data_IF_429985994689
#
_entry.id   IF_429985994689
#
_cell.length_a   1.000
_cell.length_b   1.000
_cell.length_c   1.000
_cell.angle_alpha   90.00
_cell.angle_beta   90.00
_cell.angle_gamma   90.00
#
_symmetry.space_group_name_H-M   'P 1'
#
loop_
_entity.id
_entity.type
_entity.pdbx_description
1 polymer ?
#
# COMPACT_ATOMS: atom_id res chain seq x y z
N UNK A 1 75.29 -2.54 55.48
CA UNK A 1 75.52 -3.91 54.84
C UNK A 1 74.68 -4.17 53.67
N UNK A 2 75.34 -3.99 52.10
CA UNK A 2 74.66 -4.53 51.17
C UNK A 2 72.68 -4.80 50.99
N UNK A 3 72.23 -3.52 49.82
CA UNK A 3 71.95 -4.31 48.50
C UNK A 3 70.74 -5.42 48.23
N UNK A 4 69.79 -4.65 47.82
CA UNK A 4 69.33 -5.63 46.59
C UNK A 4 67.70 -4.70 46.29
N UNK A 5 68.20 -3.40 45.96
CA UNK A 5 67.48 -3.28 44.10
C UNK A 5 66.39 -3.65 43.80
N UNK A 6 65.34 -3.45 42.78
CA UNK A 6 64.57 -2.29 43.06
C UNK A 6 63.38 -3.20 42.21
N UNK A 7 62.19 -2.34 41.58
CA UNK A 7 61.74 -2.99 40.33
C UNK A 7 60.39 -3.47 40.85
N UNK A 8 59.18 -2.16 40.78
CA UNK A 8 57.70 -2.38 40.53
C UNK A 8 57.27 -0.37 40.73
N UNK A 9 57.10 -0.32 39.41
CA UNK A 9 56.46 1.13 39.45
C UNK A 9 56.65 1.04 37.44
N UNK A 10 56.46 0.17 36.20
CA UNK A 10 56.02 0.09 35.42
C UNK A 10 55.31 -0.78 35.06
N UNK A 11 53.54 -0.92 34.86
CA UNK A 11 53.00 -1.10 34.42
C UNK A 11 51.32 -0.47 34.37
N UNK A 12 51.37 0.71 33.69
CA UNK A 12 50.34 1.18 33.14
C UNK A 12 50.03 2.20 31.97
N UNK A 13 50.44 1.18 30.78
CA UNK A 13 50.83 1.16 29.51
C UNK A 13 50.58 0.03 28.84
N UNK A 14 49.58 -0.78 29.20
CA UNK A 14 48.99 -1.33 28.02
C UNK A 14 47.20 -1.66 28.83
N UNK A 15 46.32 -1.68 27.61
CA UNK A 15 46.28 -1.71 26.63
C UNK A 15 45.70 -0.78 25.72
N UNK A 16 46.00 -0.23 24.58
CA UNK A 16 45.22 0.53 23.62
C UNK A 16 44.47 -0.42 23.06
N UNK A 17 43.60 -1.37 23.30
CA UNK A 17 42.62 -2.01 22.01
C UNK A 17 42.20 -1.42 21.18
N UNK A 18 42.72 -1.26 19.90
CA UNK A 18 42.36 -1.04 18.40
C UNK A 18 40.94 -1.73 18.89
N UNK A 19 39.79 -0.88 18.12
CA UNK A 19 38.87 -1.21 17.34
C UNK A 19 39.25 -2.51 16.66
N UNK A 20 39.21 -3.79 16.23
CA UNK A 20 38.96 -4.67 15.38
C UNK A 20 38.08 -3.61 14.35
N UNK A 21 38.56 -4.03 13.04
CA UNK A 21 37.96 -3.52 11.41
C UNK A 21 36.58 -4.40 11.07
N UNK A 22 36.93 -5.52 11.70
CA UNK A 22 36.34 -6.95 11.71
C UNK A 22 34.66 -6.46 12.27
N UNK A 23 34.69 -5.25 13.18
CA UNK A 23 34.07 -5.14 14.30
C UNK A 23 32.69 -3.98 13.19
N UNK A 24 33.12 -3.22 12.52
CA UNK A 24 33.10 -1.99 11.64
C UNK A 24 32.20 -2.47 10.21
N UNK A 25 33.62 -3.43 9.71
CA UNK A 25 33.01 -3.46 8.50
C UNK A 25 31.50 -4.83 8.76
N UNK A 26 31.51 -5.03 9.97
CA UNK A 26 30.22 -6.54 9.92
C UNK A 26 29.05 -4.66 10.20
N UNK A 27 29.17 -4.12 11.04
CA UNK A 27 28.22 -3.07 11.05
C UNK A 27 27.77 -2.60 9.76
N UNK A 28 28.70 -2.35 8.81
CA UNK A 28 28.02 -1.89 7.21
C UNK A 28 27.48 -3.12 6.59
N UNK A 29 27.85 -3.93 6.46
CA UNK A 29 27.05 -5.48 6.09
C UNK A 29 25.50 -5.20 6.43
N UNK A 30 25.63 -5.31 8.03
CA UNK A 30 23.90 -4.86 8.30
C UNK A 30 23.55 -4.18 7.96
N UNK A 31 24.14 -2.69 7.97
CA UNK A 31 23.37 -1.83 7.21
C UNK A 31 22.49 -2.19 5.92
N UNK A 32 23.58 -2.60 4.89
CA UNK A 32 23.58 -3.04 3.59
C UNK A 32 22.03 -4.33 3.73
N UNK A 33 22.31 -4.84 4.30
CA UNK A 33 21.57 -6.34 4.63
C UNK A 33 19.69 -5.85 5.20
N UNK A 34 20.01 -4.82 6.16
CA UNK A 34 18.45 -4.29 6.08
C UNK A 34 18.21 -3.51 5.11
N UNK A 35 18.60 -2.85 4.13
CA UNK A 35 18.16 -1.98 3.52
C UNK A 35 17.36 -2.99 2.13
N UNK A 36 18.21 -4.16 2.01
CA UNK A 36 17.86 -5.16 0.64
C UNK A 36 16.28 -5.65 1.56
N UNK A 37 16.01 -5.99 2.83
CA UNK A 37 15.07 -6.34 3.40
C UNK A 37 14.47 -5.63 3.65
N UNK A 38 14.18 -4.76 3.77
CA UNK A 38 12.95 -2.89 3.48
C UNK A 38 12.42 -3.24 1.85
N UNK A 39 13.72 -2.94 1.43
CA UNK A 39 13.22 -3.32 -0.18
C UNK A 39 12.26 -4.34 -0.74
N UNK A 40 12.80 -5.64 -0.42
CA UNK A 40 11.76 -6.69 -0.29
C UNK A 40 10.35 -6.31 0.29
N UNK A 41 10.03 -6.60 1.23
CA UNK A 41 9.34 -6.33 1.86
C UNK A 41 8.23 -5.02 1.33
N UNK A 42 8.89 -4.38 0.60
CA UNK A 42 8.61 -2.71 0.54
C UNK A 42 7.55 -3.70 -1.46
N UNK A 43 8.70 -4.42 -1.76
CA UNK A 43 8.02 -5.45 -3.17
C UNK A 43 7.50 -6.21 -3.39
N UNK A 44 7.28 -6.99 -1.88
CA UNK A 44 6.28 -7.71 -1.84
C UNK A 44 4.28 -6.99 -1.25
N UNK A 45 4.76 -5.82 -0.78
CA UNK A 45 3.56 -5.11 -0.46
C UNK A 45 2.70 -4.57 -1.85
N UNK A 46 3.33 -4.00 -3.09
CA UNK A 46 3.45 -3.23 -4.15
C UNK A 46 2.79 -4.65 -4.75
N UNK A 47 3.29 -5.99 -5.08
CA UNK A 47 2.68 -6.83 -5.40
C UNK A 47 1.15 -7.07 -4.90
N UNK A 48 1.24 -7.20 -4.05
CA UNK A 48 -0.11 -8.06 -3.07
C UNK A 48 -1.30 -6.99 -3.12
N UNK A 49 -1.04 -5.92 -3.32
CA UNK A 49 -1.79 -4.82 -3.20
C UNK A 49 -2.24 -4.61 -4.98
N UNK A 50 -1.04 -5.05 -5.92
CA UNK A 50 -1.70 -5.38 -7.13
C UNK A 50 -2.21 -6.20 -7.67
N UNK A 51 -2.65 -7.57 -7.62
CA UNK A 51 -3.37 -8.54 -7.10
C UNK A 51 -4.63 -8.10 -6.55
N UNK A 52 -4.95 -7.41 -5.80
CA UNK A 52 -6.06 -7.16 -5.21
C UNK A 52 -6.61 -5.95 -6.17
N UNK A 53 -6.15 -5.60 -6.60
CA UNK A 53 -6.57 -4.13 -7.43
C UNK A 53 -7.11 -5.07 -8.42
N UNK A 54 -6.56 -5.80 -9.17
CA UNK A 54 -7.23 -6.71 -10.34
C UNK A 54 -8.17 -7.32 -10.10
N UNK A 55 -8.37 -7.78 -8.94
CA UNK A 55 -9.69 -8.70 -8.61
C UNK A 55 -10.83 -7.49 -8.54
N UNK A 56 -10.96 -6.71 -8.13
CA UNK A 56 -11.18 -4.73 -8.18
C UNK A 56 -11.89 -4.45 -9.29
N UNK A 57 -10.82 -4.72 -10.41
CA UNK A 57 -10.49 -4.10 -11.69
C UNK A 57 -11.95 -5.06 -12.16
N UNK A 58 -11.40 -6.32 -11.99
CA UNK A 58 -12.14 -7.52 -12.68
C UNK A 58 -13.28 -7.69 -12.14
N UNK A 59 -13.88 -7.68 -11.00
CA UNK A 59 -15.35 -7.22 -10.59
C UNK A 59 -15.98 -5.93 -11.32
N UNK A 60 -15.54 -4.82 -11.45
CA UNK A 60 -16.32 -3.59 -11.75
C UNK A 60 -16.45 -4.12 -13.71
N UNK A 61 -15.40 -4.68 -14.08
CA UNK A 61 -15.38 -4.66 -15.69
C UNK A 61 -16.12 -5.92 -15.96
N UNK A 62 -16.32 -6.98 -15.53
CA UNK A 62 -16.76 -8.29 -15.64
C UNK A 62 -18.01 -8.79 -15.18
N UNK A 63 -18.57 -8.08 -13.75
CA UNK A 63 -19.45 -8.13 -13.25
C UNK A 63 -20.52 -6.87 -13.22
N UNK A 64 -20.01 -5.72 -12.52
CA UNK A 64 -20.36 -4.02 -11.90
C UNK A 64 -21.13 -3.79 -13.50
N UNK A 65 -20.32 -3.09 -14.27
CA UNK A 65 -20.34 -2.59 -15.20
C UNK A 65 -21.50 -3.03 -15.98
N UNK A 66 -21.23 -4.47 -16.45
CA UNK A 66 -22.68 -4.93 -17.72
C UNK A 66 -24.27 -4.62 -16.72
N UNK A 67 -23.41 -4.79 -15.85
CA UNK A 67 -25.23 -4.72 -14.52
C UNK A 67 -25.89 -3.14 -15.09
N UNK A 68 -24.90 -2.17 -14.64
CA UNK A 68 -25.21 -0.96 -14.65
C UNK A 68 -25.49 -0.47 -15.85
N UNK A 69 -24.66 -0.67 -16.86
CA UNK A 69 -25.14 -0.47 -18.25
C UNK A 69 -26.40 -0.94 -18.83
N UNK A 70 -26.60 -2.42 -18.35
CA UNK A 70 -27.70 -2.50 -18.71
C UNK A 70 -29.02 -2.11 -18.00
N UNK A 71 -29.61 -1.98 -16.68
CA UNK A 71 -30.15 -1.11 -16.49
C UNK A 71 -30.14 0.33 -16.96
N UNK A 72 -29.04 1.26 -16.34
CA UNK A 72 -28.82 2.69 -17.34
C UNK A 72 -29.52 2.57 -18.87
N UNK A 73 -29.20 1.81 -19.65
CA UNK A 73 -30.16 1.35 -21.46
C UNK A 73 -31.32 1.57 -20.88
N UNK A 74 -32.43 1.36 -19.81
CA UNK A 74 -33.82 1.56 -20.02
C UNK A 74 -33.86 2.73 -19.01
N UNK A 75 -33.33 3.59 -17.65
CA UNK A 75 -33.51 4.29 -17.36
C UNK A 75 -32.85 5.67 -17.83
N UNK A 76 -32.17 5.61 -18.35
CA UNK A 76 -31.40 6.57 -19.56
C UNK A 76 -32.25 6.54 -20.69
N UNK A 77 -33.49 5.52 -20.64
CA UNK A 77 -34.16 6.08 -22.19
C UNK A 77 -32.97 5.98 -23.51
N UNK A 78 -32.26 5.34 -23.33
CA UNK A 78 -31.10 5.15 -24.83
C UNK A 78 -31.84 4.71 -25.76
N UNK A 79 -32.50 3.68 -25.77
CA UNK A 79 -33.55 3.28 -26.78
C UNK A 79 -34.61 4.03 -27.35
N UNK A 80 -35.24 5.15 -26.76
CA UNK A 80 -36.21 5.85 -27.29
C UNK A 80 -35.15 7.03 -27.88
N UNK A 81 -34.42 7.80 -27.28
CA UNK A 81 -33.53 8.52 -27.54
C UNK A 81 -32.85 7.95 -28.59
N UNK A 82 -32.10 6.80 -29.17
CA UNK A 82 -32.11 6.38 -30.53
C UNK A 82 -32.74 5.75 -31.53
N UNK A 83 -34.11 5.60 -31.61
CA UNK A 83 -35.22 6.11 -32.46
C UNK A 83 -35.49 7.48 -32.49
N UNK A 84 -35.26 8.16 -32.04
CA UNK A 84 -35.30 9.87 -32.00
C UNK A 84 -36.70 10.31 -31.22
N UNK A 85 -37.60 9.65 -30.39
CA UNK A 85 -38.76 9.64 -29.82
C UNK A 85 -38.70 10.75 -28.61
N UNK A 86 -37.54 10.68 -28.04
CA UNK A 86 -37.07 11.65 -26.81
C UNK A 86 -35.79 12.35 -27.08
N UNK A 87 -35.23 13.45 -26.88
CA UNK A 87 -34.28 13.95 -26.61
C UNK A 87 -34.17 14.77 -25.13
N UNK A 88 -32.93 14.76 -24.42
CA UNK A 88 -32.48 15.00 -22.99
C UNK A 88 -32.37 16.84 -22.95
N UNK A 89 -33.43 16.98 -22.20
CA UNK A 89 -33.62 18.92 -22.40
C UNK A 89 -32.92 19.18 -21.01
N UNK A 90 -31.18 19.88 -20.99
CA UNK A 90 -30.46 20.27 -20.00
C UNK A 90 -31.61 21.51 -19.33
N UNK A 91 -31.74 22.19 -19.39
CA UNK A 91 -32.72 23.51 -18.76
C UNK A 91 -33.86 22.22 -18.16
N UNK A 92 -34.43 21.71 -18.65
CA UNK A 92 -35.39 20.90 -18.08
C UNK A 92 -35.03 19.79 -16.61
N UNK A 93 -33.19 19.74 -17.04
CA UNK A 93 -33.37 18.22 -16.54
C UNK A 93 -33.57 17.00 -16.48
N UNK A 94 -34.72 16.83 -17.70
CA UNK A 94 -35.84 15.98 -18.26
C UNK A 94 -35.82 15.45 -19.62
N UNK A 95 -36.16 14.38 -19.79
CA UNK A 95 -36.86 13.83 -21.03
C UNK A 95 -37.57 14.33 -21.79
N UNK A 96 -37.57 15.35 -22.93
CA UNK A 96 -38.89 15.42 -23.44
C UNK A 96 -38.81 15.19 -25.27
N UNK A 97 -40.30 14.50 -25.43
CA UNK A 97 -40.74 14.55 -26.71
C UNK A 97 -40.39 15.44 -27.97
N UNK A 98 -39.70 14.61 -28.49
CA UNK A 98 -39.59 15.82 -30.02
C UNK A 98 -40.48 14.94 -30.90
N UNK A 99 -40.79 15.82 -31.29
CA UNK A 99 -41.80 15.35 -32.83
C UNK A 99 -41.20 15.40 -34.34
N UNK A 100 -40.05 15.75 -34.13
CA UNK A 100 -39.30 16.47 -35.29
C UNK A 100 -37.89 16.14 -35.52
N UNK A 101 -37.70 15.42 -36.64
CA UNK A 101 -36.16 14.92 -36.54
C UNK A 101 -34.95 16.15 -35.95
N UNK A 102 -34.90 16.44 -35.38
CA UNK A 102 -33.61 17.11 -34.54
C UNK A 102 -32.65 15.71 -34.25
N UNK A 103 -31.65 15.56 -35.40
CA UNK A 103 -30.58 14.69 -34.85
C UNK A 103 -29.75 15.17 -34.53
N UNK A 104 -29.27 16.73 -34.12
CA UNK A 104 -28.40 17.19 -33.32
C UNK A 104 -28.76 16.68 -32.00
N UNK A 105 -29.83 17.20 -31.58
CA UNK A 105 -30.26 16.95 -30.23
C UNK A 105 -30.44 15.71 -30.01
N UNK A 106 -30.52 14.72 -30.78
CA UNK A 106 -30.56 13.05 -30.57
C UNK A 106 -29.21 12.80 -30.47
N UNK A 107 -28.38 13.49 -31.35
CA UNK A 107 -26.96 12.55 -30.58
C UNK A 107 -25.71 13.31 -29.29
N UNK A 108 -26.70 14.65 -29.25
CA UNK A 108 -26.22 15.18 -28.20
C UNK A 108 -26.93 14.76 -26.88
N UNK A 109 -27.89 14.46 -26.68
CA UNK A 109 -28.24 13.48 -25.77
C UNK A 109 -27.83 11.82 -25.74
N UNK A 110 -27.62 11.42 -26.30
CA UNK A 110 -26.30 9.81 -26.87
C UNK A 110 -25.24 10.57 -25.85
N UNK A 111 -24.52 11.31 -26.38
CA UNK A 111 -22.93 11.63 -25.83
C UNK A 111 -23.35 12.02 -24.55
N UNK A 112 -24.25 13.10 -23.77
CA UNK A 112 -24.66 13.17 -22.72
C UNK A 112 -24.99 11.82 -21.58
N UNK A 113 -25.36 11.14 -22.44
CA UNK A 113 -25.79 9.98 -21.85
C UNK A 113 -23.98 9.07 -21.50
N UNK A 114 -23.77 9.01 -22.34
CA UNK A 114 -21.84 8.07 -22.87
C UNK A 114 -21.22 8.65 -21.10
N UNK A 115 -21.22 9.84 -21.57
CA UNK A 115 -20.37 11.11 -20.65
C UNK A 115 -21.12 10.64 -18.97
N UNK A 116 -21.98 10.68 -18.85
CA UNK A 116 -22.83 10.42 -17.77
C UNK A 116 -22.84 8.70 -17.01
N UNK A 117 -22.39 8.16 -18.07
CA UNK A 117 -22.20 6.44 -17.66
C UNK A 117 -20.67 6.53 -17.30
N UNK A 118 -20.24 6.74 -18.24
CA UNK A 118 -18.70 7.23 -17.80
C UNK A 118 -18.02 7.34 -16.46
N UNK A 119 -18.95 9.00 -16.00
CA UNK A 119 -18.43 9.08 -15.13
C UNK A 119 -19.09 8.40 -13.40
N UNK A 120 -19.99 7.71 -13.87
CA UNK A 120 -20.68 6.77 -12.40
C UNK A 120 -19.97 5.60 -13.05
N UNK A 121 -19.15 5.37 -13.74
CA UNK A 121 -18.09 4.01 -13.58
C UNK A 121 -17.37 4.51 -13.05
N UNK A 122 -16.42 5.46 -13.48
CA UNK A 122 -15.36 5.89 -13.04
C UNK A 122 -15.44 5.83 -11.85
N UNK A 123 -16.48 7.00 -10.79
CA UNK A 123 -16.34 7.35 -9.54
C UNK A 123 -16.30 5.97 -8.98
N UNK A 124 -17.42 4.62 -9.50
CA UNK A 124 -17.52 3.48 -8.70
C UNK A 124 -16.43 2.43 -8.73
N UNK A 125 -14.98 2.77 -9.72
CA UNK A 125 -13.86 2.50 -9.50
C UNK A 125 -13.09 2.87 -8.46
N UNK A 126 -13.28 4.04 -8.84
CA UNK A 126 -12.02 5.05 -7.43
C UNK A 126 -12.50 4.52 -5.95
N UNK A 127 -14.25 4.81 -5.69
CA UNK A 127 -14.38 4.06 -4.57
C UNK A 127 -14.10 2.50 -4.47
N UNK A 128 -13.97 1.54 -5.24
CA UNK A 128 -13.15 0.55 -5.16
C UNK A 128 -11.74 0.25 -5.01
N UNK A 129 -10.99 1.37 -5.58
CA UNK A 129 -9.29 1.23 -5.26
C UNK A 129 -8.94 2.07 -4.20
N UNK A 130 -9.58 3.21 -3.89
CA UNK A 130 -9.01 4.05 -3.04
C UNK A 130 -8.21 3.49 -2.04
N UNK A 131 -9.37 2.65 -1.14
CA UNK A 131 -9.45 2.39 0.18
C UNK A 131 -8.10 1.28 -0.15
N UNK A 132 -7.84 0.38 -1.08
CA UNK A 132 -6.52 0.11 -0.94
C UNK A 132 -5.25 0.93 -1.59
N UNK A 133 -5.31 2.09 -1.96
CA UNK A 133 -4.37 2.98 -2.04
C UNK A 133 -3.66 3.63 -0.61
N UNK A 134 -5.10 3.87 -0.13
CA UNK A 134 -4.41 4.01 1.39
C UNK A 134 -3.97 3.01 2.03
N UNK A 135 -4.49 2.01 2.41
CA UNK A 135 -4.03 0.78 2.67
C UNK A 135 -2.45 0.14 2.41
N UNK A 136 -1.98 0.96 1.02
CA UNK A 136 -0.61 0.52 0.34
C UNK A 136 0.18 1.57 1.02
N UNK A 137 -0.31 3.23 1.08
CA UNK A 137 0.74 4.01 1.54
C UNK A 137 1.00 3.87 3.27
N UNK A 138 -0.36 3.34 3.77
CA UNK A 138 -0.10 2.78 5.36
C UNK A 138 1.16 2.05 5.47
N UNK A 139 1.01 0.82 4.72
CA UNK A 139 1.83 -0.17 5.04
C UNK A 139 3.34 0.02 4.90
N UNK A 140 3.76 1.35 3.47
CA UNK A 140 5.01 1.32 3.60
C UNK A 140 5.72 2.40 4.31
N UNK A 141 4.74 3.24 4.90
CA UNK A 141 4.98 4.36 5.82
C UNK A 141 5.67 3.58 7.19
N UNK A 142 4.93 2.34 7.85
CA UNK A 142 4.82 1.46 8.59
C UNK A 142 6.03 0.63 8.67
N UNK A 143 6.21 0.00 7.38
CA UNK A 143 7.40 -0.78 7.00
C UNK A 143 8.98 0.10 7.12
N UNK A 144 8.70 1.34 6.35
CA UNK A 144 9.96 2.45 6.85
C UNK A 144 9.93 2.88 7.98
N UNK A 145 9.02 3.50 8.57
CA UNK A 145 9.45 3.19 10.21
C UNK A 145 10.17 2.55 11.02
N UNK A 146 9.70 1.13 10.46
CA UNK A 146 10.26 0.24 11.19
C UNK A 146 11.37 -0.39 11.57
N UNK A 147 12.12 0.08 9.78
CA UNK A 147 13.37 -0.10 9.42
C UNK A 147 14.11 0.88 10.04
N UNK A 148 13.48 2.03 10.42
CA UNK A 148 14.34 3.86 10.52
C UNK A 148 14.17 3.26 12.34
N UNK A 149 13.48 2.50 12.78
CA UNK A 149 13.89 2.58 14.25
C UNK A 149 14.92 1.59 14.38
N UNK A 150 14.79 -0.30 13.93
CA UNK A 150 15.88 -0.52 13.78
C UNK A 150 17.82 -0.40 13.30
N UNK A 151 17.40 0.43 12.49
CA UNK A 151 18.98 1.51 12.07
C UNK A 151 18.94 2.48 12.95
N UNK A 152 18.52 3.12 13.85
CA UNK A 152 18.90 4.70 14.76
C UNK A 152 19.38 3.66 15.78
N UNK A 153 18.57 1.93 16.22
CA UNK A 153 19.22 1.51 17.39
C UNK A 153 20.32 1.06 17.04
N UNK A 154 20.58 0.12 15.95
CA UNK A 154 21.86 0.04 15.34
C UNK A 154 22.90 0.87 15.25
N UNK A 155 22.71 2.15 14.95
CA UNK A 155 23.52 3.31 15.10
C UNK A 155 23.82 3.90 15.94
N UNK A 156 23.10 3.79 17.43
CA UNK A 156 23.65 4.32 18.66
C UNK A 156 24.47 3.14 19.00
N UNK A 157 23.99 1.68 18.67
CA UNK A 157 25.20 0.81 19.29
C UNK A 157 26.29 0.94 18.88
N UNK A 158 26.64 1.02 17.23
CA UNK A 158 27.37 1.03 16.62
C UNK A 158 28.45 2.81 17.03
N UNK A 159 27.79 3.76 17.29
CA UNK A 159 28.39 4.91 17.97
C UNK A 159 29.01 4.78 19.39
N UNK A 160 28.12 3.84 20.32
CA UNK A 160 28.66 3.39 21.38
C UNK A 160 30.02 2.53 21.35
N UNK A 161 29.73 1.78 20.38
CA UNK A 161 31.16 1.00 20.43
C UNK A 161 32.12 1.62 19.59
N UNK A 162 32.12 2.74 18.81
CA UNK A 162 33.21 3.42 18.51
C UNK A 162 33.49 4.41 19.31
N UNK A 163 32.72 4.24 20.47
CA UNK A 163 33.16 5.23 21.68
C UNK A 163 33.73 4.46 23.09
N UNK A 164 33.53 2.96 23.10
CA UNK A 164 33.97 2.32 24.18
C UNK A 164 35.16 1.20 23.88
N UNK A 165 36.19 1.07 23.84
CA UNK A 165 37.37 0.41 24.09
C UNK A 165 37.40 -0.67 24.74
N UNK A 166 36.29 -1.18 25.12
CA UNK A 166 36.63 -2.58 26.04
C UNK A 166 34.82 -3.12 25.47
N UNK A 167 34.48 -4.31 24.46
CA UNK A 167 33.33 -5.12 24.10
C UNK A 167 33.29 -5.79 24.78
N UNK A 168 32.75 -6.62 25.44
CA UNK A 168 33.00 -7.78 26.24
C UNK A 168 31.71 -8.57 25.42
N UNK A 169 32.00 -8.99 24.22
CA UNK A 169 31.53 -10.41 23.60
C UNK A 169 29.42 -10.46 24.01
N UNK A 170 28.81 -10.57 23.07
CA UNK A 170 27.47 -11.16 22.88
C UNK A 170 26.33 -10.49 23.72
N UNK A 171 26.02 -9.10 22.93
CA UNK A 171 24.27 -9.33 23.01
C UNK A 171 24.04 -8.60 21.37
N UNK A 172 25.10 -8.77 20.79
CA UNK A 172 23.97 -8.20 18.97
C UNK A 172 23.39 -9.65 18.04
N UNK A 173 24.16 -10.87 18.98
CA UNK A 173 23.32 -11.57 18.12
C UNK A 173 21.47 -11.99 18.23
N UNK A 174 21.18 -11.40 19.52
CA UNK A 174 19.98 -11.34 20.32
C UNK A 174 19.10 -10.01 19.53
N UNK A 175 19.44 -9.25 19.31
CA UNK A 175 18.89 -7.38 19.07
C UNK A 175 18.55 -7.47 17.27
N UNK A 176 19.64 -8.36 16.68
CA UNK A 176 19.68 -8.50 15.40
C UNK A 176 18.51 -9.50 15.16
N UNK A 177 17.68 -10.73 15.76
CA UNK A 177 16.92 -11.82 15.26
C UNK A 177 15.64 -11.37 16.12
N UNK A 178 15.39 -10.71 17.09
CA UNK A 178 14.56 -10.41 18.12
C UNK A 178 13.84 -9.66 17.23
N UNK A 179 14.50 -8.10 16.92
CA UNK A 179 13.87 -6.87 16.18
C UNK A 179 13.31 -7.35 14.64
N UNK A 180 14.09 -7.93 13.85
CA UNK A 180 13.64 -8.24 12.75
C UNK A 180 12.42 -9.93 12.73
N UNK A 181 12.66 -10.46 13.80
CA UNK A 181 11.37 -11.20 13.76
C UNK A 181 10.36 -10.62 14.16
N UNK A 182 10.14 -10.06 15.32
CA UNK A 182 8.98 -8.83 15.44
C UNK A 182 8.66 -8.01 14.20
N UNK A 183 9.06 -7.19 13.51
CA UNK A 183 8.75 -6.67 12.13
C UNK A 183 7.93 -7.54 11.15
N UNK A 184 8.84 -8.88 10.72
CA UNK A 184 8.74 -9.56 9.88
C UNK A 184 6.95 -10.01 10.17
N UNK A 185 7.03 -10.70 11.83
CA UNK A 185 5.29 -11.08 12.06
C UNK A 185 4.53 -9.79 11.91
N UNK A 186 4.89 -8.47 12.25
CA UNK A 186 3.51 -7.37 12.36
C UNK A 186 3.30 -7.56 10.92
N UNK A 187 4.48 -7.00 9.60
CA UNK A 187 3.88 -7.05 8.53
C UNK A 187 3.61 -8.08 7.60
N UNK A 188 3.49 -9.76 8.16
CA UNK A 188 2.76 -10.56 7.91
C UNK A 188 1.20 -10.87 8.29
N UNK A 189 1.21 -10.00 9.62
CA UNK A 189 0.09 -9.71 9.87
C UNK A 189 -0.73 -8.91 9.08
N UNK A 190 0.06 -7.60 9.40
CA UNK A 190 -0.95 -6.55 8.47
C UNK A 190 -0.96 -7.08 7.09
N UNK A 191 -0.43 -7.53 6.53
CA UNK A 191 -0.85 -8.11 4.97
C UNK A 191 -1.84 -9.27 4.97
N UNK A 192 -2.15 -9.89 5.72
CA UNK A 192 -2.96 -11.13 6.14
C UNK A 192 -4.79 -10.50 6.42
N UNK A 193 -4.35 -9.56 7.36
CA UNK A 193 -5.76 -8.74 7.60
C UNK A 193 -6.03 -7.21 6.79
N UNK A 194 -5.29 -7.34 5.76
CA UNK A 194 -5.53 -5.99 4.68
C UNK A 194 -5.90 -7.34 3.48
N UNK A 195 -5.62 -8.44 3.74
CA UNK A 195 -6.39 -9.55 2.47
C UNK A 195 -8.19 -9.93 2.93
N UNK A 196 -8.17 -10.45 4.18
CA UNK A 196 -9.48 -10.50 4.50
C UNK A 196 -10.39 -9.66 4.98
N UNK A 197 -9.70 -8.01 4.99
CA UNK A 197 -10.73 -7.12 4.38
C UNK A 197 -11.33 -6.67 3.51
N UNK A 198 -10.30 -7.07 2.73
CA UNK A 198 -10.31 -6.83 1.35
C UNK A 198 -11.41 -7.97 0.31
N UNK A 199 -10.97 -9.14 0.85
CA UNK A 199 -12.05 -9.87 0.38
C UNK A 199 -13.23 -9.67 1.01
N UNK A 200 -13.46 -9.32 2.64
CA UNK A 200 -14.71 -9.44 2.73
C UNK A 200 -15.47 -8.14 2.11
N UNK A 201 -14.82 -7.19 2.32
CA UNK A 201 -15.68 -6.06 1.99
C UNK A 201 -15.71 -5.69 0.42
N UNK A 202 -15.07 -6.72 -0.64
CA UNK A 202 -15.41 -7.03 -1.86
C UNK A 202 -17.03 -7.61 -1.89
N UNK A 203 -16.74 -9.18 -0.91
CA UNK A 203 -18.29 -9.86 -1.38
C UNK A 203 -19.29 -8.74 -0.62
N UNK A 204 -19.03 -7.67 0.55
CA UNK A 204 -20.34 -6.89 1.12
C UNK A 204 -20.69 -5.93 -0.26
N UNK A 205 -19.87 -5.24 -0.73
CA UNK A 205 -19.90 -4.43 -1.80
C UNK A 205 -20.99 -4.73 -3.11
N UNK A 206 -20.32 -6.22 -2.95
CA UNK A 206 -21.03 -7.55 -4.00
C UNK A 206 -22.58 -7.04 -3.88
N UNK A 207 -22.73 -8.03 -2.54
CA UNK A 207 -24.12 -7.88 -1.71
C UNK A 207 -24.62 -6.81 -1.93
N UNK A 208 -24.40 -5.27 -1.62
CA UNK A 208 -25.01 -4.12 -1.73
C UNK A 208 -25.56 -4.00 -3.12
N UNK A 209 -24.39 -3.81 -3.93
CA UNK A 209 -24.63 -3.67 -5.43
C UNK A 209 -25.58 -4.55 -6.20
N UNK A 210 -25.81 -5.79 -5.89
CA UNK A 210 -27.10 -6.52 -6.28
C UNK A 210 -28.32 -5.93 -5.27
N UNK A 211 -28.63 -5.98 -4.08
CA UNK A 211 -29.61 -5.53 -3.91
C UNK A 211 -30.27 -4.10 -4.41
N UNK A 212 -29.13 -2.96 -4.67
CA UNK A 212 -29.38 -1.80 -5.08
C UNK A 212 -29.95 -1.85 -6.45
N UNK A 213 -29.64 -2.48 -7.37
CA UNK A 213 -29.82 -3.16 -8.27
C UNK A 213 -31.10 -3.84 -9.04
N UNK A 214 -31.84 -4.33 -7.92
CA UNK A 214 -32.75 -5.25 -7.70
C UNK A 214 -34.32 -4.27 -8.02
N UNK A 215 -33.79 -3.04 -7.52
CA UNK A 215 -34.40 -1.83 -7.80
C UNK A 215 -34.64 -1.42 -9.21
N UNK A 216 -33.93 -1.71 -10.23
CA UNK A 216 -33.51 -1.42 -11.76
C UNK A 216 -34.53 -2.11 -12.46
N UNK A 217 -34.52 -3.81 -12.17
CA UNK A 217 -35.11 -4.94 -13.04
C UNK A 217 -36.55 -4.52 -13.21
#
# INVERSE_FOLDING_TARGET
>A
MKQLLPFLLVLLSACSATVPKEVVELSYRIEQDLTHVQESYTSLVHQHIKVLRKQREDYLRNEWTPRFVKGWVKDGQLIEMAEGDVIYDEEKADFVKTRTTDSVGQLNSIVLWADSAITIIEDKRQSLLSPLDEAEKQLIADINQSFALIQQGHQTITAHLNSIREVQDVQNDLLDKAGLEAVRNQINQQLSDLSEKASTGLDEIRKLDKKANKHLE
#
